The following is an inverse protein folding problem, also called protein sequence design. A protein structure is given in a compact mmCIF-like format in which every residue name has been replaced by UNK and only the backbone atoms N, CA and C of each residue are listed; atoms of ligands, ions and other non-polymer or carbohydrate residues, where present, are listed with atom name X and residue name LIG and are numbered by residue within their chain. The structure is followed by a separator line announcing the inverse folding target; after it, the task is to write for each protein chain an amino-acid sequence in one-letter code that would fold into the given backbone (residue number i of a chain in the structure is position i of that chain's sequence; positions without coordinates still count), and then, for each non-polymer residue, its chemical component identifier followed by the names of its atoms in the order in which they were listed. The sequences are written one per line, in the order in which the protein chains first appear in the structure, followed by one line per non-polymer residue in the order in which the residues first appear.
data_IF_249520108687
#
_entry.id   IF_249520108687
#
_cell.length_a   1.000
_cell.length_b   1.000
_cell.length_c   1.000
_cell.angle_alpha   90.00
_cell.angle_beta   90.00
_cell.angle_gamma   90.00
#
_symmetry.space_group_name_H-M   'P 1'
#
loop_
_entity.id
_entity.type
_entity.pdbx_description
1 polymer ?
#
# COMPACT_ATOMS: atom_id res chain seq x y z
N UNK A 1 7.11 -16.47 13.48
CA UNK A 1 6.13 -16.49 12.27
C UNK A 1 4.92 -15.61 12.02
N UNK A 2 5.03 -14.23 11.69
CA UNK A 2 4.11 -13.35 12.39
C UNK A 2 3.36 -12.93 10.55
N UNK A 3 1.88 -13.89 10.63
CA UNK A 3 1.42 -13.43 9.36
C UNK A 3 0.60 -12.28 9.13
N UNK A 4 0.90 -11.40 8.12
CA UNK A 4 0.53 -10.20 8.02
C UNK A 4 -0.38 -10.28 7.25
N UNK A 5 -1.82 -9.95 7.17
CA UNK A 5 -2.98 -9.80 6.67
C UNK A 5 -3.03 -8.37 6.11
N UNK A 6 -2.38 -7.79 5.02
CA UNK A 6 -2.94 -6.60 4.87
C UNK A 6 -4.40 -6.86 3.43
N UNK A 7 -5.28 -5.92 3.42
CA UNK A 7 -6.17 -5.40 2.73
C UNK A 7 -5.61 -4.78 2.20
N UNK A 8 -5.78 -4.03 0.76
CA UNK A 8 -5.69 -2.89 0.10
C UNK A 8 -7.02 -2.35 -0.93
N UNK A 9 -7.37 -1.57 -0.95
CA UNK A 9 -8.23 -0.56 -2.51
C UNK A 9 -7.39 0.59 -2.44
N UNK A 10 -6.97 0.97 -3.07
CA UNK A 10 -5.67 2.12 -3.46
C UNK A 10 -6.48 2.91 -4.04
N UNK A 11 -6.67 4.15 -3.72
CA UNK A 11 -6.39 5.54 -4.80
C UNK A 11 -6.29 6.67 -4.53
N UNK A 12 -5.69 7.32 -5.76
CA UNK A 12 -4.71 8.54 -5.46
C UNK A 12 -5.73 9.46 -6.41
N UNK A 13 -5.74 10.91 -6.11
CA UNK A 13 -5.79 11.91 -6.49
C UNK A 13 -5.30 13.38 -6.28
N UNK A 14 -5.68 14.40 -7.28
CA UNK A 14 -5.18 15.54 -6.86
C UNK A 14 -6.17 16.79 -7.69
N UNK A 15 -6.40 17.74 -7.08
CA UNK A 15 -7.58 18.88 -7.68
C UNK A 15 -8.39 17.83 -7.89
N UNK A 16 -8.87 16.55 -7.21
CA UNK A 16 -10.51 15.82 -7.93
C UNK A 16 -10.45 15.22 -9.02
N UNK A 17 -9.19 14.85 -9.28
CA UNK A 17 -8.72 14.27 -10.47
C UNK A 17 -8.41 13.13 -9.77
N UNK A 18 -9.22 11.70 -10.34
CA UNK A 18 -8.40 10.04 -9.94
C UNK A 18 -7.24 10.33 -10.72
N UNK A 19 -5.61 9.93 -10.21
CA UNK A 19 -4.51 9.37 -10.77
C UNK A 19 -4.21 8.04 -10.95
N UNK A 20 -5.08 6.96 -10.10
CA UNK A 20 -5.04 5.93 -10.10
C UNK A 20 -6.19 5.45 -8.88
N UNK A 21 -6.38 4.30 -9.38
CA UNK A 21 -7.90 3.59 -8.74
C UNK A 21 -6.80 1.92 -8.64
N UNK A 22 -7.05 1.46 -8.00
CA UNK A 22 -7.60 -0.56 -7.78
C UNK A 22 -8.25 -0.91 -6.74
N UNK A 23 -9.26 -1.57 -6.97
CA UNK A 23 -9.80 -2.15 -6.39
C UNK A 23 -9.14 -3.99 -6.12
N UNK A 24 -8.14 -4.56 -7.25
CA UNK A 24 -7.87 -5.76 -7.51
C UNK A 24 -8.97 -7.01 -7.95
N UNK A 25 -10.00 -6.47 -8.25
CA UNK A 25 -11.07 -7.74 -9.24
C UNK A 25 -10.15 -8.02 -10.17
N UNK A 26 -9.64 -7.24 -10.73
CA UNK A 26 -9.27 -7.90 -12.20
C UNK A 26 -7.48 -8.71 -12.04
N UNK A 27 -6.99 -8.02 -10.60
CA UNK A 27 -5.67 -8.89 -10.15
C UNK A 27 -4.89 -7.36 -10.00
N UNK A 28 -3.76 -7.83 -9.96
CA UNK A 28 -2.99 -6.66 -9.67
C UNK A 28 -1.55 -6.06 -10.72
N UNK A 29 -2.10 -6.15 -11.87
CA UNK A 29 -0.97 -5.94 -13.46
C UNK A 29 -0.44 -4.72 -12.65
N UNK A 30 -0.88 -3.72 -12.33
CA UNK A 30 -0.50 -2.59 -12.29
C UNK A 30 0.74 -2.14 -11.65
N UNK A 31 1.15 -3.42 -10.31
CA UNK A 31 1.48 -3.41 -9.76
C UNK A 31 2.83 -4.51 -9.66
N UNK A 32 3.94 -4.11 -9.05
CA UNK A 32 5.51 -4.43 -8.65
C UNK A 32 5.23 -5.49 -7.22
N UNK A 33 4.80 -6.95 -7.98
CA UNK A 33 4.92 -7.84 -6.31
C UNK A 33 6.08 -8.28 -5.84
N UNK A 34 6.23 -7.82 -5.09
CA UNK A 34 7.56 -9.05 -4.39
C UNK A 34 6.94 -10.21 -3.62
N UNK A 35 7.97 -11.43 -3.51
CA UNK A 35 7.14 -12.42 -3.98
C UNK A 35 5.87 -12.69 -3.01
N UNK A 36 6.04 -12.31 -1.29
CA UNK A 36 5.02 -12.62 -0.79
C UNK A 36 3.87 -11.80 -0.68
N UNK A 37 3.63 -11.23 -1.71
CA UNK A 37 2.42 -10.69 -2.12
C UNK A 37 1.51 -11.58 -3.24
N UNK A 38 0.58 -11.40 -2.85
CA UNK A 38 -0.89 -12.41 -3.85
C UNK A 38 -2.00 -11.77 -4.25
N UNK A 39 -3.03 -12.12 -4.96
CA UNK A 39 -4.40 -11.94 -5.04
C UNK A 39 -4.80 -12.84 -4.28
N UNK A 40 -6.13 -12.41 -3.02
CA UNK A 40 -6.83 -13.97 -2.53
C UNK A 40 -8.58 -12.90 -2.80
N UNK A 41 -9.00 -14.04 -2.55
CA UNK A 41 -10.50 -13.84 -2.42
C UNK A 41 -11.23 -14.35 -0.94
N UNK A 42 -12.08 -13.38 -0.61
CA UNK A 42 -12.55 -13.26 0.51
C UNK A 42 -14.37 -13.24 0.24
N UNK A 43 -15.01 -13.85 0.01
CA UNK A 43 -16.46 -14.31 -0.79
C UNK A 43 -16.27 -13.81 -2.19
N UNK A 44 -17.22 -12.55 -2.38
CA UNK A 44 -17.15 -11.87 -3.68
C UNK A 44 -16.22 -11.32 -4.23
N UNK A 45 -14.93 -10.41 -3.04
CA UNK A 45 -14.19 -9.62 -3.07
C UNK A 45 -12.85 -10.21 -3.22
N UNK A 46 -11.78 -9.28 -3.77
CA UNK A 46 -10.47 -9.71 -4.06
C UNK A 46 -9.89 -8.56 -3.66
N UNK A 47 -8.58 -9.16 -3.09
CA UNK A 47 -7.80 -8.09 -2.19
C UNK A 47 -6.21 -8.53 -2.48
N UNK A 48 -5.31 -7.49 -2.63
CA UNK A 48 -4.04 -7.84 -2.81
C UNK A 48 -3.69 -8.06 -0.61
N UNK A 49 -3.03 -9.09 -0.80
CA UNK A 49 -2.24 -9.63 0.19
C UNK A 49 -0.95 -9.59 0.51
N UNK A 50 -0.36 -9.05 1.66
CA UNK A 50 1.09 -9.25 1.80
C UNK A 50 1.15 -10.12 3.13
N UNK A 51 2.28 -10.69 2.80
CA UNK A 51 3.33 -11.69 4.41
C UNK A 51 4.47 -10.62 4.37
N UNK A 52 4.82 -11.33 5.52
CA UNK A 52 6.43 -11.05 6.12
C UNK A 52 6.90 -9.79 5.31
N UNK A 53 8.25 -9.15 5.29
CA UNK A 53 8.82 -8.32 4.72
C UNK A 53 9.18 -8.00 3.53
N UNK A 54 7.93 -7.72 3.19
CA UNK A 54 7.99 -7.44 1.84
C UNK A 54 6.82 -6.66 1.12
N UNK A 55 7.36 -5.91 -0.37
CA UNK A 55 7.00 -4.93 -1.13
C UNK A 55 5.65 -4.73 -1.80
N UNK A 56 4.55 -4.17 -2.66
CA UNK A 56 4.29 -3.88 -3.11
C UNK A 56 4.06 -2.64 -3.86
N UNK A 57 4.79 -2.68 -4.92
CA UNK A 57 4.72 -1.32 -5.31
C UNK A 57 3.99 -0.39 -6.77
N UNK A 58 2.92 0.35 -6.55
CA UNK A 58 2.51 0.36 -8.21
C UNK A 58 3.70 0.81 -8.93
N UNK A 59 3.33 0.78 -10.30
CA UNK A 59 4.89 0.48 -11.25
C UNK A 59 4.14 2.59 -11.60
N UNK A 60 3.63 3.13 -11.10
CA UNK A 60 3.11 4.21 -11.43
C UNK A 60 3.27 5.33 -10.02
N UNK A 61 3.33 6.62 -10.42
CA UNK A 61 3.34 7.94 -9.36
C UNK A 61 4.56 8.07 -8.90
N UNK A 62 5.42 7.31 -9.28
CA UNK A 62 7.23 7.30 -8.77
C UNK A 62 7.05 9.65 -8.95
N UNK A 63 6.34 10.13 -9.73
CA UNK A 63 6.54 12.21 -9.37
C UNK A 63 5.64 12.37 -8.86
N UNK A 64 4.79 11.92 -8.13
CA UNK A 64 3.39 12.24 -7.65
C UNK A 64 4.15 13.19 -6.36
N UNK A 65 3.69 14.58 -6.63
CA UNK A 65 3.90 15.41 -5.17
C UNK A 65 2.78 15.33 -4.15
N UNK A 66 1.94 16.36 -4.67
CA UNK A 66 0.57 16.69 -3.47
C UNK A 66 -0.21 15.77 -4.23
N UNK A 67 -0.71 15.21 -3.29
CA UNK A 67 -2.11 13.90 -3.40
C UNK A 67 -2.67 13.32 -2.14
N UNK A 68 -3.91 13.14 -2.41
CA UNK A 68 -4.73 12.47 -0.91
C UNK A 68 -4.35 10.85 -1.73
N UNK A 69 -4.00 9.89 -0.87
CA UNK A 69 -4.43 8.63 -0.57
C UNK A 69 -5.60 7.54 0.14
N UNK A 70 -6.54 7.34 -0.41
CA UNK A 70 -7.83 6.85 0.22
C UNK A 70 -7.03 4.94 0.13
N UNK A 71 -7.20 4.67 0.69
CA UNK A 71 -7.33 2.99 1.49
C UNK A 71 -8.47 2.61 2.10
N UNK A 72 -8.41 0.94 2.44
CA UNK A 72 -8.92 -0.02 3.03
C UNK A 72 -8.14 -0.56 3.60
N UNK A 73 -7.62 -0.75 4.74
CA UNK A 73 -6.70 -2.09 5.41
C UNK A 73 -7.26 -2.50 5.91
N UNK A 74 -7.08 -4.06 6.14
CA UNK A 74 -7.37 -5.04 7.66
C UNK A 74 -6.22 -5.72 7.47
N UNK A 75 -5.68 -5.24 9.33
CA UNK A 75 -4.77 -6.09 10.01
C UNK A 75 -4.66 -7.25 10.34
N UNK A 76 -3.81 -8.25 10.43
CA UNK A 76 -4.44 -9.53 11.03
C UNK A 76 -3.83 -9.69 12.25
N UNK A 77 -2.08 -8.82 12.33
CA UNK A 77 -0.90 -9.06 12.81
C UNK A 77 0.30 -8.56 12.83
N UNK A 78 1.19 -8.03 13.19
CA UNK A 78 2.19 -7.39 12.70
C UNK A 78 2.12 -5.99 12.90
N UNK A 79 3.19 -5.04 11.90
CA UNK A 79 3.16 -3.78 11.48
C UNK A 79 2.57 -3.78 9.54
N UNK A 80 1.56 -2.75 9.33
CA UNK A 80 1.63 -2.43 7.96
C UNK A 80 1.91 -0.98 7.16
N UNK A 81 3.05 -1.26 6.59
CA UNK A 81 3.47 0.43 6.05
C UNK A 81 2.90 0.47 5.03
N UNK A 82 2.60 2.05 4.70
CA UNK A 82 2.19 3.08 3.67
C UNK A 82 3.61 3.34 3.40
N UNK A 83 4.30 3.81 2.56
CA UNK A 83 5.09 4.74 1.73
C UNK A 83 4.39 5.43 1.17
N UNK A 84 4.72 6.80 1.21
CA UNK A 84 4.55 8.06 0.45
C UNK A 84 5.85 9.06 0.41
N UNK A 85 5.56 9.41 -0.95
CA UNK A 85 6.61 9.83 -1.75
C UNK A 85 8.11 9.41 -1.86
N UNK A 86 7.78 7.86 -1.96
CA UNK A 86 9.28 7.27 -1.90
C UNK A 86 10.11 7.99 -3.26
N UNK A 87 11.05 8.22 -2.71
CA UNK A 87 12.14 8.72 -3.90
C UNK A 87 13.69 8.65 -3.03
N UNK A 88 14.34 7.92 -3.94
CA UNK A 88 15.82 7.45 -3.34
C UNK A 88 16.83 8.77 -3.03
N UNK A 89 16.89 10.12 -3.47
CA UNK A 89 17.22 11.31 -3.15
C UNK A 89 16.23 12.30 -1.89
N UNK A 90 15.40 11.42 -1.55
CA UNK A 90 14.34 12.74 -0.81
C UNK A 90 13.94 11.53 0.29
N UNK A 91 14.04 10.30 0.35
CA UNK A 91 13.76 9.49 1.58
C UNK A 91 12.31 9.18 1.03
N UNK A 92 11.73 8.72 1.74
CA UNK A 92 10.17 8.46 2.42
C UNK A 92 9.24 8.99 3.68
N UNK A 93 7.87 9.08 3.32
CA UNK A 93 7.00 9.29 4.78
C UNK A 93 6.97 7.83 4.71
N UNK A 94 6.48 7.16 6.16
CA UNK A 94 5.92 6.03 6.44
C UNK A 94 4.74 6.40 7.25
N UNK A 95 3.46 5.90 7.12
CA UNK A 95 2.40 5.76 8.14
C UNK A 95 2.40 4.07 8.19
N UNK A 96 3.02 4.06 9.40
CA UNK A 96 2.43 2.77 10.15
C UNK A 96 1.45 2.45 10.47
N UNK A 97 0.88 1.13 10.67
CA UNK A 97 -0.27 1.01 11.06
C UNK A 97 0.06 -0.41 12.22
N UNK A 98 -0.05 0.09 13.39
CA UNK A 98 0.36 -0.82 14.37
C UNK A 98 -0.92 -1.46 15.14
N UNK A 99 -0.62 -2.50 16.21
CA UNK A 99 -1.56 -2.55 17.26
C UNK A 99 -2.34 -1.65 18.47
N UNK A 100 -1.47 -0.48 18.48
CA UNK A 100 -1.81 0.49 19.50
C UNK A 100 -2.05 1.75 18.61
N UNK A 101 -2.23 1.76 17.10
CA UNK A 101 -2.63 2.88 16.35
C UNK A 101 -1.66 3.32 15.42
N UNK A 102 -2.08 4.45 14.59
CA UNK A 102 -1.61 4.99 13.68
C UNK A 102 0.31 5.83 13.76
N UNK A 103 0.93 6.44 13.39
CA UNK A 103 1.99 7.03 13.39
C UNK A 103 2.40 7.32 12.04
N UNK A 104 3.37 8.38 12.17
CA UNK A 104 3.80 9.12 10.91
C UNK A 104 5.56 9.22 11.03
N UNK A 105 6.10 8.76 10.15
CA UNK A 105 7.58 8.70 10.61
C UNK A 105 8.25 9.47 8.99
N UNK A 106 9.09 10.17 8.68
CA UNK A 106 10.05 10.83 7.98
C UNK A 106 11.05 9.88 7.64
N UNK A 107 11.38 8.93 7.20
CA UNK A 107 13.46 8.39 6.58
C UNK A 107 13.61 9.27 5.65
N UNK A 108 15.03 9.85 5.78
CA UNK A 108 16.04 10.50 5.06
C UNK A 108 16.80 9.37 4.45
N UNK A 109 17.64 9.67 3.20
CA UNK A 109 18.33 8.80 2.42
C UNK A 109 19.95 8.64 3.49
#
# INVERSE_FOLDING_TARGET
MITQISHSVGSASALGTSLFFEDFEDGAADWNLDGEWTITQDGDNHYLQGLGDSWAVPKIGEYWTDYTVTLKIKRQAGTAHLNIRMNDDRGRYIIGFIDTGVYLRKETP
#
